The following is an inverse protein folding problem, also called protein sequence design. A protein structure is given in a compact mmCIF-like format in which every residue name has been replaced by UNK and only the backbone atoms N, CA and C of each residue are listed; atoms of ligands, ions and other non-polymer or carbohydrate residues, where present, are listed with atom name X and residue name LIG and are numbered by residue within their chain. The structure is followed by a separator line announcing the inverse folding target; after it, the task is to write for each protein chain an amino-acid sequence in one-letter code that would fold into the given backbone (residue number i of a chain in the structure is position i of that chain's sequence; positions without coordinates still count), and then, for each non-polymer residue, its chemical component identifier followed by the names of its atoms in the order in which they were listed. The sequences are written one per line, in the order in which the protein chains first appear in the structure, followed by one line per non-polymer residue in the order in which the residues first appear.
data_IF_683889729235
#
_entry.id   IF_683889729235
#
_cell.length_a   1.000
_cell.length_b   1.000
_cell.length_c   1.000
_cell.angle_alpha   90.00
_cell.angle_beta   90.00
_cell.angle_gamma   90.00
#
_symmetry.space_group_name_H-M   'P 1'
#
loop_
_entity.id
_entity.type
_entity.pdbx_description
1 polymer ?
#
# COMPACT_ATOMS: atom_id res chain seq x y z
N UNK A 1 -0.10 11.54 6.01
CA UNK A 1 -1.27 10.94 6.22
C UNK A 1 -1.76 11.16 4.39
N UNK A 2 -2.47 9.71 4.18
CA UNK A 2 -2.58 9.48 2.44
C UNK A 2 -4.41 9.72 3.25
N UNK A 3 -4.75 10.90 2.12
CA UNK A 3 -6.46 11.04 2.92
C UNK A 3 -7.36 9.90 2.35
N UNK A 4 -7.43 9.19 2.63
CA UNK A 4 -8.51 7.58 2.74
C UNK A 4 -9.58 8.30 1.89
N UNK A 5 -9.75 8.86 0.85
CA UNK A 5 -11.22 8.60 0.24
C UNK A 5 -11.34 6.88 -0.30
N UNK A 6 -11.66 6.04 0.12
CA UNK A 6 -11.23 4.77 -0.09
C UNK A 6 -12.43 4.59 -0.80
N UNK A 7 -11.44 4.53 -2.13
CA UNK A 7 -11.85 4.43 -3.79
C UNK A 7 -12.21 2.67 -3.67
N UNK A 8 -12.51 2.30 -4.63
CA UNK A 8 -12.23 0.44 -4.51
C UNK A 8 -11.03 0.50 -4.90
N UNK A 9 -10.27 0.28 -4.82
CA UNK A 9 -8.97 -0.38 -5.89
C UNK A 9 -8.53 -1.73 -5.45
N UNK A 10 -8.51 -2.17 -6.50
CA UNK A 10 -8.25 -3.75 -6.83
C UNK A 10 -6.93 -3.69 -6.20
N UNK A 11 -6.63 -5.15 -4.97
CA UNK A 11 -5.33 -4.96 -4.55
C UNK A 11 -4.24 -4.78 -5.17
N UNK A 12 -3.77 -5.58 -6.30
CA UNK A 12 -3.14 -5.64 -7.15
C UNK A 12 -2.36 -3.83 -7.32
N UNK A 13 -3.48 -3.37 -8.13
CA UNK A 13 -2.81 -1.79 -8.34
C UNK A 13 -2.18 -0.55 -7.42
N UNK A 14 -2.62 -0.87 -6.10
CA UNK A 14 -2.12 -0.34 -4.56
C UNK A 14 -0.66 -0.26 -4.94
N UNK A 15 -0.16 -1.29 -5.24
CA UNK A 15 1.32 -1.67 -5.38
C UNK A 15 2.10 -1.63 -6.46
N UNK A 16 1.41 -0.64 -7.43
CA UNK A 16 1.82 -0.54 -9.11
C UNK A 16 2.80 0.77 -7.68
N UNK A 17 3.77 0.66 -9.10
CA UNK A 17 5.36 1.85 -8.73
C UNK A 17 4.16 3.29 -8.77
N UNK A 18 4.04 4.63 -8.61
CA UNK A 18 4.21 5.78 -8.30
C UNK A 18 2.31 5.91 -8.70
N UNK A 19 1.84 4.60 -8.27
CA UNK A 19 0.56 4.89 -7.53
C UNK A 19 0.29 5.86 -6.65
N UNK A 20 -0.59 7.04 -6.58
CA UNK A 20 -0.84 7.82 -5.86
C UNK A 20 -2.72 8.62 -6.12
N UNK A 21 -3.16 8.67 -4.91
CA UNK A 21 -4.52 9.50 -5.03
C UNK A 21 -4.12 11.14 -4.68
N UNK A 22 -2.66 11.81 -4.44
CA UNK A 22 -2.66 12.72 -4.79
C UNK A 22 -2.07 13.54 -5.80
N UNK A 23 -2.60 14.94 -5.62
CA UNK A 23 -2.59 15.92 -7.63
C UNK A 23 -0.77 15.69 -7.67
N UNK A 24 -0.61 16.05 -8.88
CA UNK A 24 0.91 16.10 -9.34
C UNK A 24 1.74 16.81 -8.56
N UNK A 25 2.77 16.35 -8.29
CA UNK A 25 3.79 16.48 -7.94
C UNK A 25 3.70 16.81 -6.18
N UNK A 26 2.44 15.92 -5.27
CA UNK A 26 2.21 16.53 -3.97
C UNK A 26 2.62 14.49 -3.56
N UNK A 27 2.59 13.86 -4.10
CA UNK A 27 2.69 12.43 -3.73
C UNK A 27 3.59 11.55 -5.11
N UNK A 28 4.58 11.05 -4.62
CA UNK A 28 5.51 10.35 -5.68
C UNK A 28 4.95 8.50 -5.60
N UNK A 29 3.66 8.72 -4.77
CA UNK A 29 3.49 6.69 -5.33
C UNK A 29 4.18 5.50 -4.60
N UNK A 30 5.27 5.74 -4.12
CA UNK A 30 6.65 5.08 -4.23
C UNK A 30 6.57 4.34 -3.04
N UNK A 31 5.68 4.78 -1.93
CA UNK A 31 6.42 4.14 -0.36
C UNK A 31 5.69 2.74 -0.60
N UNK A 32 4.44 2.35 -1.03
CA UNK A 32 3.74 1.09 -0.70
C UNK A 32 4.65 -0.09 -1.80
N UNK A 33 4.77 0.62 -2.78
CA UNK A 33 5.87 -0.17 -3.39
C UNK A 33 7.12 -0.50 -3.05
N UNK A 34 7.88 0.06 -2.37
CA UNK A 34 8.69 -0.17 -1.72
C UNK A 34 8.84 -1.13 -0.62
N UNK A 35 7.53 -0.82 0.64
CA UNK A 35 7.69 -1.51 1.43
C UNK A 35 6.69 -3.00 1.23
N UNK A 36 6.55 -3.35 0.05
CA UNK A 36 6.41 -4.54 -0.37
C UNK A 36 7.78 -5.49 -1.14
N UNK A 37 8.48 -4.36 -1.67
CA UNK A 37 9.54 -4.90 -2.03
C UNK A 37 10.72 -5.19 -1.02
N UNK A 38 10.56 -4.38 0.41
CA UNK A 38 11.19 -4.72 1.19
C UNK A 38 10.92 -5.97 2.06
N UNK A 39 9.34 -6.23 2.42
CA UNK A 39 9.19 -7.22 2.99
C UNK A 39 8.69 -8.10 2.14
N UNK A 40 8.59 -8.66 0.83
CA UNK A 40 8.54 -10.02 0.14
C UNK A 40 10.18 -10.23 -0.35
N UNK A 41 10.14 -9.63 -0.93
CA UNK A 41 11.65 -9.72 -1.72
C UNK A 41 12.89 -9.79 -0.90
N UNK A 42 13.25 -8.81 0.43
CA UNK A 42 14.29 -8.86 0.70
C UNK A 42 14.25 -9.71 2.36
N UNK A 43 12.52 -9.96 3.00
CA UNK A 43 12.71 -10.70 4.38
C UNK A 43 12.07 -11.98 4.16
N UNK A 44 11.54 -12.15 2.91
CA UNK A 44 10.46 -13.59 2.71
C UNK A 44 9.33 -13.12 3.08
N UNK A 45 8.86 -12.09 3.54
CA UNK A 45 7.48 -12.09 4.14
C UNK A 45 6.34 -11.57 3.52
N UNK A 46 5.32 -11.16 3.60
CA UNK A 46 4.00 -10.79 3.62
C UNK A 46 3.55 -9.44 3.66
N UNK A 47 2.89 -8.71 3.04
CA UNK A 47 1.97 -7.86 3.38
C UNK A 47 0.47 -8.20 2.73
N UNK A 48 -0.64 -7.73 3.85
CA UNK A 48 -1.53 -8.00 3.48
C UNK A 48 -2.37 -6.89 3.70
N UNK A 49 -3.77 -6.59 2.91
CA UNK A 49 -4.41 -5.44 3.14
C UNK A 49 -5.70 -5.69 3.36
N UNK A 50 -6.18 -5.13 4.78
CA UNK A 50 -7.51 -4.49 4.88
C UNK A 50 -8.31 -3.54 4.80
N UNK A 51 -9.29 -3.28 3.62
CA UNK A 51 -9.49 -2.09 3.92
C UNK A 51 -11.35 -2.31 3.48
N UNK A 52 -11.95 -1.39 3.95
CA UNK A 52 -13.31 -1.38 4.00
C UNK A 52 -13.94 0.40 3.99
N UNK A 53 -14.46 0.48 2.65
CA UNK A 53 -15.11 2.06 2.31
C UNK A 53 -15.61 2.41 3.46
N UNK A 54 -15.28 4.27 3.81
CA UNK A 54 -15.66 4.50 4.88
C UNK A 54 -15.38 4.39 6.42
N UNK A 55 -14.38 2.92 6.44
CA UNK A 55 -14.28 2.49 7.90
C UNK A 55 -12.17 3.10 8.06
N UNK A 56 -11.57 2.34 6.82
CA UNK A 56 -10.36 2.71 6.81
C UNK A 56 -9.48 1.90 5.79
N UNK A 57 -8.55 1.91 6.28
CA UNK A 57 -7.01 0.53 5.67
C UNK A 57 -6.69 0.02 6.88
N UNK A 58 -6.19 -0.91 7.02
CA UNK A 58 -5.38 -1.59 7.84
C UNK A 58 -4.23 -2.72 6.86
N UNK A 59 -3.33 -2.27 7.41
CA UNK A 59 -1.49 -2.99 6.49
C UNK A 59 -1.52 -4.15 7.79
N UNK A 60 -1.51 -5.55 7.50
CA UNK A 60 -0.66 -6.51 8.36
C UNK A 60 0.40 -7.15 7.40
N UNK A 61 1.82 -6.59 8.44
CA UNK A 61 3.03 -7.29 7.41
C UNK A 61 3.49 -8.48 8.68
N UNK A 62 3.75 -9.46 7.62
CA UNK A 62 4.31 -10.41 8.23
C UNK A 62 5.63 -10.73 8.04
N UNK A 63 6.62 -10.96 8.91
CA UNK A 63 8.12 -11.21 8.59
C UNK A 63 8.68 -12.88 9.60
N UNK A 64 9.17 -13.48 8.13
CA UNK A 64 10.08 -15.22 9.02
C UNK A 64 10.68 -14.57 9.95
N UNK A 65 10.93 -15.36 11.28
CA UNK A 65 11.84 -15.57 12.28
C UNK A 65 13.28 -16.52 11.96
#
# INVERSE_FOLDING_TARGET
MIHSKTVQIKNETRFMYLFTTKEVGKGTGLGLAIARQIVEEKHGGAIEVNSTIGQGTEFIIQIPL
#
